data_IF_685394828652
#
_entry.id   IF_685394828652
#
_cell.length_a   1.000
_cell.length_b   1.000
_cell.length_c   1.000
_cell.angle_alpha   90.00
_cell.angle_beta   90.00
_cell.angle_gamma   90.00
#
_symmetry.space_group_name_H-M   'P 1'
#
loop_
_entity.id
_entity.type
_entity.pdbx_description
1 polymer ?
#
# COMPACT_ATOMS: atom_id res chain seq x y z
N UNK A 1 11.77 33.53 -36.81
CA UNK A 1 12.05 34.23 -35.86
C UNK A 1 11.17 33.87 -34.75
N UNK A 2 11.64 32.88 -33.61
CA UNK A 2 11.58 32.27 -33.00
C UNK A 2 10.56 32.83 -31.37
N UNK A 3 9.27 33.24 -31.13
CA UNK A 3 8.92 33.15 -30.01
C UNK A 3 8.95 32.14 -28.83
N UNK A 4 10.89 32.30 -28.62
CA UNK A 4 11.48 31.88 -27.03
C UNK A 4 10.29 32.37 -26.27
N UNK A 5 10.10 30.62 -25.82
CA UNK A 5 10.80 30.04 -24.50
C UNK A 5 10.73 30.86 -23.34
N UNK A 6 9.55 31.50 -22.67
CA UNK A 6 9.60 32.31 -21.84
C UNK A 6 8.41 31.95 -21.24
N UNK A 7 7.57 31.17 -20.49
CA UNK A 7 6.85 30.95 -19.54
C UNK A 7 7.35 29.57 -18.85
N UNK A 8 8.70 29.59 -18.05
CA UNK A 8 8.76 29.15 -16.64
C UNK A 8 8.49 28.43 -16.56
N UNK A 9 9.20 27.05 -16.78
CA UNK A 9 9.84 26.30 -15.56
C UNK A 9 8.22 26.32 -14.07
N UNK A 10 7.03 25.92 -14.26
CA UNK A 10 6.00 25.99 -13.21
C UNK A 10 5.95 24.43 -12.70
N UNK A 11 6.79 24.59 -11.67
CA UNK A 11 7.26 23.44 -10.84
C UNK A 11 7.24 22.13 -11.65
N UNK A 12 8.35 21.36 -11.56
CA UNK A 12 8.44 19.76 -11.24
C UNK A 12 7.95 20.18 -9.29
N UNK A 13 6.19 19.88 -9.49
CA UNK A 13 5.38 20.34 -8.40
C UNK A 13 5.68 18.28 -8.57
N UNK A 14 6.54 17.67 -7.75
CA UNK A 14 6.20 16.45 -7.00
C UNK A 14 4.90 16.25 -6.53
N UNK A 15 3.72 15.85 -7.37
CA UNK A 15 2.65 15.85 -6.66
C UNK A 15 2.20 15.47 -5.13
N UNK A 16 1.43 16.53 -4.35
CA UNK A 16 1.32 16.43 -2.95
C UNK A 16 0.65 15.01 -2.70
N UNK A 17 0.37 14.15 -3.47
CA UNK A 17 0.10 13.11 -3.12
C UNK A 17 1.13 11.77 -3.28
N UNK A 18 2.27 12.48 -3.23
CA UNK A 18 3.25 11.59 -2.56
C UNK A 18 3.03 11.03 -0.86
N UNK A 19 2.70 9.47 -1.46
CA UNK A 19 2.36 8.69 -0.20
C UNK A 19 0.43 8.67 0.76
N UNK A 20 -0.17 8.14 -0.43
CA UNK A 20 -1.26 7.49 0.88
C UNK A 20 -0.57 6.71 1.78
N UNK A 21 -0.56 7.23 3.10
CA UNK A 21 0.42 6.48 4.24
C UNK A 21 -0.93 5.84 4.26
N UNK A 22 -0.62 4.78 4.38
CA UNK A 22 -1.40 3.47 4.43
C UNK A 22 -1.85 3.73 6.08
N UNK A 23 -2.60 4.29 6.16
CA UNK A 23 -3.26 4.51 7.47
C UNK A 23 -3.79 3.44 7.85
N UNK A 24 -3.72 2.32 7.77
CA UNK A 24 -4.90 1.13 8.11
C UNK A 24 -4.14 -0.20 9.01
N UNK A 25 -4.47 -0.71 10.04
CA UNK A 25 -4.70 -1.49 10.90
C UNK A 25 -4.39 -2.86 10.05
N UNK A 26 -3.63 -3.25 9.64
CA UNK A 26 -3.93 -4.93 8.65
C UNK A 26 -4.11 -5.89 9.34
N UNK A 27 -4.93 -6.62 9.27
CA UNK A 27 -5.33 -7.87 10.52
C UNK A 27 -5.37 -9.13 9.23
N UNK A 28 -5.16 -10.37 10.52
CA UNK A 28 -4.79 -11.67 9.17
C UNK A 28 -6.58 -11.72 8.72
N UNK A 29 -6.70 -12.07 8.00
CA UNK A 29 -8.17 -13.00 7.49
C UNK A 29 -8.54 -14.08 8.48
N UNK A 30 -7.42 -14.72 8.65
CA UNK A 30 -7.58 -16.03 9.11
C UNK A 30 -7.60 -16.36 10.46
N UNK A 31 -6.49 -15.88 11.20
CA UNK A 31 -6.01 -15.84 12.46
C UNK A 31 -6.56 -14.65 13.55
N UNK A 32 -6.86 -13.52 13.09
CA UNK A 32 -7.47 -12.62 13.41
C UNK A 32 -5.95 -11.47 13.98
N UNK A 33 -4.69 -12.17 13.47
CA UNK A 33 -3.83 -11.85 14.56
C UNK A 33 -3.31 -10.25 13.35
N UNK A 34 -3.08 -9.47 14.48
CA UNK A 34 -2.50 -7.86 13.59
C UNK A 34 -1.25 -7.85 13.02
N UNK A 35 -1.36 -8.11 11.78
CA UNK A 35 0.03 -8.11 10.68
C UNK A 35 0.59 -6.65 10.52
N UNK A 36 0.22 -5.94 10.74
CA UNK A 36 0.44 -4.29 10.65
C UNK A 36 -0.07 -3.47 11.39
N UNK A 37 0.20 -3.15 12.36
CA UNK A 37 -0.57 -2.17 13.23
C UNK A 37 -1.21 -0.59 12.37
N UNK A 38 -1.85 -0.22 12.34
CA UNK A 38 -1.64 1.27 11.59
C UNK A 38 -3.39 2.32 12.40
N UNK A 39 -4.00 2.86 11.19
CA UNK A 39 -4.91 3.72 11.35
C UNK A 39 -6.51 3.22 11.85
N UNK A 40 -7.61 3.82 12.21
CA UNK A 40 -8.85 3.39 12.39
C UNK A 40 -9.51 2.62 11.19
N UNK A 41 -8.96 2.57 9.95
CA UNK A 41 -9.76 1.80 8.85
C UNK A 41 -8.49 0.86 9.02
N UNK A 42 -9.53 -0.86 8.95
CA UNK A 42 -8.94 -1.75 8.54
C UNK A 42 -9.15 -2.51 7.56
N UNK A 43 -7.91 -3.03 7.24
CA UNK A 43 -8.02 -4.05 5.89
C UNK A 43 -8.00 -5.29 6.02
N UNK A 44 -8.10 -6.47 5.74
CA UNK A 44 -7.81 -8.09 5.47
C UNK A 44 -6.60 -8.22 5.23
N UNK A 45 -5.91 -9.13 5.40
CA UNK A 45 -4.84 -10.17 4.62
C UNK A 45 -4.62 -11.53 4.87
N UNK A 46 -3.56 -12.09 4.67
CA UNK A 46 -2.90 -13.30 5.43
C UNK A 46 -1.85 -13.16 5.88
N UNK A 47 -1.43 -13.54 7.32
CA UNK A 47 0.08 -13.25 7.96
C UNK A 47 0.81 -14.33 7.22
N UNK A 48 2.08 -14.15 7.40
CA UNK A 48 3.07 -15.07 6.96
C UNK A 48 3.02 -16.21 7.39
N UNK A 49 2.60 -16.64 8.79
CA UNK A 49 2.40 -17.54 9.11
C UNK A 49 1.26 -18.41 8.85
N UNK A 50 0.50 -18.25 8.39
CA UNK A 50 -0.64 -18.76 8.09
C UNK A 50 -0.39 -18.83 6.35
N UNK A 51 -0.41 -18.09 5.68
CA UNK A 51 0.36 -17.76 4.19
C UNK A 51 1.16 -19.51 3.98
N UNK A 52 1.83 -19.63 4.90
CA UNK A 52 3.06 -20.65 4.90
C UNK A 52 1.99 -21.90 5.24
N UNK A 53 1.48 -22.15 6.49
CA UNK A 53 0.89 -23.05 6.31
C UNK A 53 -0.14 -23.76 5.90
N UNK A 54 -1.23 -22.85 4.78
CA UNK A 54 -1.75 -22.62 3.88
C UNK A 54 -1.35 -23.52 2.36
N UNK A 55 -0.05 -22.87 1.82
CA UNK A 55 1.00 -23.58 0.70
C UNK A 55 1.22 -24.44 1.41
N UNK A 56 1.63 -25.00 2.30
CA UNK A 56 1.60 -26.46 2.66
C UNK A 56 0.48 -27.50 2.56
N UNK A 57 -0.80 -26.97 2.68
CA UNK A 57 -1.88 -27.09 2.62
C UNK A 57 -2.30 -27.29 1.30
N UNK A 58 -1.69 -27.05 0.33
CA UNK A 58 -1.85 -27.24 -1.50
C UNK A 58 -3.14 -26.11 -1.80
N UNK A 59 -3.13 -24.71 -0.43
CA UNK A 59 -4.34 -24.18 -0.64
C UNK A 59 -3.73 -22.45 -1.47
N UNK A 60 -3.85 -22.21 -2.33
CA UNK A 60 -3.48 -21.04 -3.05
C UNK A 60 -4.46 -19.77 -3.03
N UNK A 61 -3.26 -18.67 -2.54
CA UNK A 61 -3.97 -17.53 -1.76
C UNK A 61 -3.83 -16.74 -3.12
N UNK A 62 -4.35 -15.66 -3.21
CA UNK A 62 -4.14 -15.14 -4.58
C UNK A 62 -3.52 -13.62 -3.78
#
# INVERSE_FOLDING_TARGET
MDETTRHHQAALGGDPFGGFFDVFTLVCAWCREVIRPGGPSKSHGICPACKRKLMNEGIIVP
#
